data_IF_619585639577
#
_entry.id   IF_619585639577
#
_cell.length_a   1.000
_cell.length_b   1.000
_cell.length_c   1.000
_cell.angle_alpha   90.00
_cell.angle_beta   90.00
_cell.angle_gamma   90.00
#
_symmetry.space_group_name_H-M   'P 1'
#
loop_
_entity.id
_entity.type
_entity.pdbx_description
1 polymer ?
#
# COMPACT_ATOMS: atom_id res chain seq x y z
N UNK A 1 -6.69 -11.11 27.28
CA UNK A 1 -5.80 -10.31 26.39
C UNK A 1 -5.69 -8.87 27.05
N UNK A 2 -4.50 -8.70 27.10
CA UNK A 2 -4.32 -7.35 28.06
C UNK A 2 -3.76 -6.39 27.04
N UNK A 3 -4.19 -5.23 27.05
CA UNK A 3 -3.77 -4.00 25.85
C UNK A 3 -3.21 -2.90 26.45
N UNK A 4 -2.07 -3.30 27.15
CA UNK A 4 -1.06 -2.73 28.28
C UNK A 4 -0.15 -1.72 26.90
N UNK A 5 0.33 -2.79 26.13
CA UNK A 5 1.65 -2.16 25.31
C UNK A 5 1.56 -1.55 23.82
N UNK A 6 1.07 -0.37 23.94
CA UNK A 6 1.16 0.68 23.01
C UNK A 6 2.47 0.07 21.80
N UNK A 7 2.32 -0.08 20.89
CA UNK A 7 3.44 -0.13 19.98
C UNK A 7 3.48 0.92 18.61
N UNK A 8 1.82 1.00 18.19
CA UNK A 8 1.50 1.72 17.24
C UNK A 8 0.50 2.56 17.32
N UNK A 9 0.34 4.01 16.74
CA UNK A 9 -0.75 4.61 16.54
C UNK A 9 -1.17 5.27 15.41
N UNK A 10 -1.90 4.80 14.25
CA UNK A 10 -3.01 5.78 13.27
C UNK A 10 -3.68 6.07 13.16
N UNK A 11 -4.00 6.77 11.92
CA UNK A 11 -5.21 7.56 11.94
C UNK A 11 -6.70 6.11 12.07
N UNK A 12 -7.57 6.49 13.01
CA UNK A 12 -8.42 5.28 13.66
C UNK A 12 -7.94 4.45 13.70
N UNK A 13 -6.97 3.90 14.34
CA UNK A 13 -6.59 2.46 14.74
C UNK A 13 -5.09 2.39 15.66
N UNK A 14 -5.33 1.72 16.80
CA UNK A 14 -4.55 1.86 17.94
C UNK A 14 -3.73 0.19 17.73
N UNK A 15 -2.35 0.14 17.18
CA UNK A 15 -1.63 -1.54 17.56
C UNK A 15 -1.07 -1.63 18.71
N UNK A 16 -1.59 -2.62 19.64
CA UNK A 16 -1.24 -3.20 21.22
C UNK A 16 -0.32 -4.79 20.75
N UNK A 17 0.98 -4.74 21.41
CA UNK A 17 1.64 -5.97 21.33
C UNK A 17 0.66 -6.65 23.26
N UNK A 18 0.48 -8.15 22.46
CA UNK A 18 -0.16 -8.36 23.94
C UNK A 18 0.84 -10.22 23.47
N UNK A 19 1.73 -10.22 24.26
CA UNK A 19 2.81 -11.31 23.78
C UNK A 19 3.00 -11.34 22.46
N UNK A 20 3.37 -12.26 22.17
CA UNK A 20 3.30 -13.20 20.65
C UNK A 20 2.44 -12.59 19.64
N UNK A 21 1.38 -11.20 19.79
CA UNK A 21 0.51 -10.99 18.94
C UNK A 21 0.55 -9.30 18.47
N UNK A 22 0.49 -9.40 17.68
CA UNK A 22 0.29 -7.84 17.45
C UNK A 22 -1.62 -7.23 17.48
N UNK A 23 -1.97 -6.68 18.01
CA UNK A 23 -3.90 -6.40 18.13
C UNK A 23 -3.59 -5.30 17.73
N UNK A 24 -4.62 -5.26 16.46
CA UNK A 24 -4.83 -3.78 15.63
C UNK A 24 -6.38 -3.30 16.08
N UNK A 25 -6.44 -2.56 17.11
CA UNK A 25 -7.88 -2.48 17.55
C UNK A 25 -8.58 -1.07 16.97
N UNK A 26 -9.37 -0.82 16.30
CA UNK A 26 -10.31 0.10 15.27
C UNK A 26 -11.13 0.98 16.06
N UNK A 27 -11.10 2.37 15.78
CA UNK A 27 -12.01 3.03 16.66
C UNK A 27 -13.34 2.71 15.66
N UNK A 28 -14.73 3.43 16.47
CA UNK A 28 -15.53 3.38 15.93
C UNK A 28 -16.24 3.96 14.83
N UNK A 29 -15.65 4.74 13.77
CA UNK A 29 -15.41 5.10 12.97
C UNK A 29 -15.39 3.86 10.98
N UNK A 30 -14.82 2.59 11.79
CA UNK A 30 -14.76 1.97 11.10
C UNK A 30 -15.66 0.93 10.82
N UNK A 31 -16.43 0.43 9.81
CA UNK A 31 -17.62 -1.02 9.85
C UNK A 31 -17.31 -1.78 9.55
N UNK A 32 -17.86 -3.08 10.43
CA UNK A 32 -17.66 -4.20 10.43
C UNK A 32 -16.96 -5.03 8.88
N UNK A 33 -17.39 -4.52 8.05
CA UNK A 33 -17.18 -4.89 6.81
C UNK A 33 -16.10 -4.76 6.20
N UNK A 34 -15.71 -3.31 6.62
CA UNK A 34 -14.31 -2.77 6.13
C UNK A 34 -13.11 -3.57 6.90
N UNK A 35 -13.19 -4.20 8.55
CA UNK A 35 -12.54 -4.98 9.38
C UNK A 35 -12.54 -6.37 9.10
N UNK A 36 -13.28 -7.38 8.25
CA UNK A 36 -13.77 -8.43 8.13
C UNK A 36 -13.05 -8.52 6.38
N UNK A 37 -13.16 -7.18 5.84
CA UNK A 37 -12.34 -7.33 4.93
C UNK A 37 -10.77 -7.32 4.89
N UNK A 38 -10.50 -6.35 5.70
CA UNK A 38 -8.93 -6.19 5.80
C UNK A 38 -8.36 -7.56 6.12
N UNK A 39 -8.89 -8.10 7.00
CA UNK A 39 -8.91 -9.20 7.80
C UNK A 39 -8.69 -10.71 6.17
N UNK A 40 -9.30 -10.85 6.15
CA UNK A 40 -9.79 -11.39 4.52
C UNK A 40 -8.57 -11.48 3.33
N UNK A 41 -8.64 -10.01 3.33
CA UNK A 41 -7.55 -9.77 2.52
C UNK A 41 -6.02 -10.09 2.79
N UNK A 42 -5.70 -10.18 4.09
CA UNK A 42 -4.17 -10.81 4.44
C UNK A 42 -4.29 -12.19 4.96
N UNK A 43 -5.59 -13.04 4.87
CA UNK A 43 -5.90 -14.65 4.71
C UNK A 43 -5.36 -14.76 3.38
N UNK A 44 -6.07 -14.22 2.41
CA UNK A 44 -5.86 -14.26 0.92
C UNK A 44 -4.47 -14.26 0.75
N UNK A 45 -3.49 -13.32 1.22
CA UNK A 45 -2.04 -13.32 0.90
C UNK A 45 -1.11 -14.45 1.28
N UNK A 46 -1.56 -14.94 2.92
CA UNK A 46 -1.38 -16.17 3.75
C UNK A 46 -0.89 -17.08 2.31
N UNK A 47 -1.82 -17.67 2.10
CA UNK A 47 -1.87 -18.67 0.90
C UNK A 47 -0.52 -18.30 -0.37
N UNK A 48 -0.21 -17.02 -0.45
CA UNK A 48 0.95 -17.03 -1.57
C UNK A 48 2.23 -16.89 -1.28
N UNK A 49 2.65 -17.47 0.01
CA UNK A 49 3.83 -17.82 0.36
C UNK A 49 4.54 -16.79 0.93
N UNK A 50 4.28 -15.27 0.60
CA UNK A 50 5.06 -14.14 1.01
C UNK A 50 5.37 -14.22 2.96
N UNK A 51 6.28 -13.23 2.80
CA UNK A 51 6.60 -13.31 4.27
C UNK A 51 5.24 -12.43 5.26
N UNK A 52 4.47 -12.79 5.97
CA UNK A 52 3.07 -12.18 6.44
C UNK A 52 3.07 -12.29 7.63
N UNK A 53 2.61 -11.43 8.75
CA UNK A 53 2.15 -12.09 9.64
C UNK A 53 0.31 -12.63 9.33
N UNK A 54 0.60 -13.91 9.97
CA UNK A 54 -0.73 -14.55 10.36
C UNK A 54 -1.93 -14.06 10.87
N UNK A 55 -3.18 -14.07 10.43
CA UNK A 55 -4.10 -13.63 11.06
C UNK A 55 -4.55 -14.96 12.13
N UNK A 56 -4.62 -14.36 13.47
CA UNK A 56 -4.89 -15.03 14.55
C UNK A 56 -6.54 -15.37 14.68
N UNK A 57 -6.83 -14.01 14.83
CA UNK A 57 -8.16 -14.19 15.37
C UNK A 57 -8.55 -12.72 14.80
N UNK A 58 -10.50 -12.52 14.68
CA UNK A 58 -10.97 -11.36 14.60
C UNK A 58 -12.10 -11.30 15.82
N UNK A 59 -12.17 -10.12 16.44
CA UNK A 59 -13.06 -10.45 17.93
C UNK A 59 -13.01 -8.95 18.14
N UNK A 60 -13.79 -9.11 18.84
CA UNK A 60 -14.02 -7.46 20.02
C UNK A 60 -13.33 -7.33 21.12
N UNK A 61 -13.17 -6.15 21.32
CA UNK A 61 -12.16 -5.79 22.13
C UNK A 61 -12.69 -4.42 22.84
N UNK A 62 -13.60 -4.12 23.95
CA UNK A 62 -14.05 -3.22 24.68
C UNK A 62 -15.11 -2.09 23.78
N UNK A 63 -15.87 -3.11 23.36
CA UNK A 63 -17.12 -2.44 22.07
C UNK A 63 -16.36 -2.38 21.00
N UNK A 64 -14.86 -2.55 21.06
CA UNK A 64 -14.56 -2.05 19.35
C UNK A 64 -13.76 -3.22 18.84
N UNK A 65 -14.19 -3.33 17.41
CA UNK A 65 -13.36 -5.04 16.55
C UNK A 65 -11.94 -4.17 16.65
N UNK A 66 -11.54 -5.94 16.66
CA UNK A 66 -9.83 -5.81 16.92
C UNK A 66 -9.52 -7.43 15.85
N UNK A 67 -8.11 -6.86 15.24
CA UNK A 67 -7.82 -7.98 14.06
C UNK A 67 -6.32 -8.52 14.27
N UNK A 68 -6.17 -10.12 15.31
CA UNK A 68 -4.99 -9.79 16.04
C UNK A 68 -4.28 -10.91 15.20
N UNK A 69 -2.81 -11.09 15.01
CA UNK A 69 -2.34 -11.63 14.14
C UNK A 69 -0.51 -11.63 14.55
N UNK A 70 0.57 -12.44 14.50
CA UNK A 70 1.45 -12.73 15.02
C UNK A 70 2.24 -11.27 14.88
N UNK A 71 2.88 -11.28 16.44
CA UNK A 71 3.62 -10.19 16.33
C UNK A 71 4.97 -10.64 16.05
N UNK A 72 5.67 -9.69 14.89
CA UNK A 72 6.84 -9.85 14.44
C UNK A 72 7.50 -8.26 14.97
N UNK A 73 9.05 -9.48 15.52
CA UNK A 73 10.22 -8.24 15.99
C UNK A 73 11.49 -8.42 15.25
N UNK A 74 11.22 -6.93 15.43
CA UNK A 74 12.06 -6.66 14.08
C UNK A 74 12.09 -4.76 14.35
N UNK A 75 12.71 -4.00 13.15
CA UNK A 75 12.33 -2.91 13.10
C UNK A 75 12.07 -2.41 11.44
N UNK A 76 10.84 -1.69 10.98
CA UNK A 76 10.68 -0.92 9.99
C UNK A 76 11.83 -0.49 9.50
N UNK A 77 11.25 -0.89 7.83
CA UNK A 77 13.07 -0.51 7.10
C UNK A 77 12.41 1.36 6.86
N UNK A 78 11.34 1.24 7.16
CA UNK A 78 11.30 3.19 7.45
C UNK A 78 12.59 3.85 8.42
N UNK A 79 12.40 3.01 9.96
CA UNK A 79 13.48 3.25 10.60
C UNK A 79 15.02 3.16 10.41
N UNK A 80 14.64 1.59 9.82
CA UNK A 80 16.34 1.53 9.41
C UNK A 80 16.86 2.54 8.18
N UNK A 81 16.38 3.13 7.65
CA UNK A 81 16.39 3.95 6.77
C UNK A 81 16.82 5.37 7.12
N UNK A 82 16.00 6.27 8.55
CA UNK A 82 16.59 6.65 9.16
C UNK A 82 17.76 6.78 10.37
N UNK A 83 18.10 5.69 10.40
CA UNK A 83 18.97 5.29 11.41
C UNK A 83 20.46 5.22 10.23
N UNK A 84 20.18 5.10 9.33
CA UNK A 84 21.56 4.55 8.60
C UNK A 84 21.27 5.15 6.83
N UNK A 85 21.37 6.33 6.83
CA UNK A 85 21.04 6.92 5.95
C UNK A 85 22.15 7.21 4.85
N UNK A 86 23.28 6.71 5.09
CA UNK A 86 24.34 6.32 4.62
C UNK A 86 24.05 5.09 3.79
N UNK A 87 23.00 4.11 4.04
CA UNK A 87 22.86 3.11 3.33
C UNK A 87 21.58 3.28 2.67
N UNK A 88 20.74 4.36 2.37
CA UNK A 88 19.62 4.42 1.59
C UNK A 88 19.44 3.64 0.66
N UNK A 89 20.60 3.70 -0.65
CA UNK A 89 20.39 3.24 -1.44
C UNK A 89 20.10 1.33 -1.84
N UNK A 90 21.22 0.78 -0.63
CA UNK A 90 20.77 -0.50 -0.08
C UNK A 90 19.41 -0.57 -0.25
N UNK A 91 18.44 -0.14 1.07
CA UNK A 91 17.30 -0.64 1.79
C UNK A 91 16.68 -0.35 0.30
N UNK A 92 16.79 1.11 -0.45
CA UNK A 92 16.25 0.89 -1.51
C UNK A 92 16.21 0.14 -2.67
N UNK A 93 17.21 -0.60 -2.67
CA UNK A 93 17.11 -1.84 -3.69
C UNK A 93 16.75 -2.97 -3.06
N UNK A 94 16.46 -3.28 -1.85
CA UNK A 94 16.00 -3.99 -0.88
C UNK A 94 14.43 -3.76 -1.01
N UNK A 95 13.75 -2.43 -0.80
CA UNK A 95 12.70 -2.14 -1.18
C UNK A 95 12.12 -2.53 -2.31
N UNK A 96 12.74 -2.32 -3.73
CA UNK A 96 11.61 -2.95 -4.74
C UNK A 96 12.53 -3.98 -4.75
N UNK A 97 12.71 -4.23 -4.63
CA UNK A 97 13.49 -6.21 -4.60
C UNK A 97 11.91 -7.02 -3.78
N UNK A 98 11.81 -6.20 -2.88
CA UNK A 98 10.77 -7.06 -1.90
C UNK A 98 9.29 -6.77 -2.70
N UNK A 99 8.71 -5.45 -2.65
CA UNK A 99 7.91 -5.49 -4.07
C UNK A 99 7.95 -6.20 -5.54
N UNK A 100 9.06 -6.58 -5.83
CA UNK A 100 9.08 -7.21 -7.20
C UNK A 100 8.47 -8.54 -6.74
N UNK A 101 9.28 -8.92 -5.41
CA UNK A 101 8.60 -10.59 -5.23
C UNK A 101 7.23 -10.51 -4.42
N UNK A 102 6.20 -9.74 -3.89
CA UNK A 102 5.16 -8.86 -3.91
C UNK A 102 4.60 -9.23 -5.57
N UNK A 103 4.95 -8.73 -6.54
CA UNK A 103 4.22 -8.75 -7.91
C UNK A 103 4.60 -9.87 -8.49
N UNK A 104 5.60 -10.75 -8.01
CA UNK A 104 5.51 -12.17 -8.78
C UNK A 104 4.52 -13.13 -8.57
N UNK A 105 3.61 -12.67 -7.38
CA UNK A 105 2.34 -13.81 -6.50
C UNK A 105 0.52 -13.43 -7.50
N UNK A 106 0.31 -14.20 -7.58
CA UNK A 106 -0.96 -14.48 -7.52
C UNK A 106 -2.15 -14.38 -6.40
N UNK A 107 -3.10 -13.70 -6.88
CA UNK A 107 -4.23 -14.14 -5.61
C UNK A 107 -5.43 -13.50 -5.93
N UNK A 108 -6.14 -14.75 -6.93
CA UNK A 108 -7.05 -14.77 -7.61
C UNK A 108 -8.80 -14.26 -7.42
N UNK A 109 -8.51 -14.59 -5.77
CA UNK A 109 -9.87 -13.94 -4.69
C UNK A 109 -9.90 -12.22 -4.55
N UNK A 110 -8.68 -12.04 -4.35
CA UNK A 110 -7.95 -10.29 -4.25
C UNK A 110 -9.64 -9.91 -5.09
N UNK A 111 -10.11 -8.36 -4.91
CA UNK A 111 -11.05 -7.84 -5.50
C UNK A 111 -9.67 -7.01 -6.73
N UNK A 112 -10.29 -6.96 -8.08
CA UNK A 112 -9.26 -6.35 -9.14
C UNK A 112 -9.49 -4.89 -8.82
N UNK A 113 -8.19 -4.93 -9.27
CA UNK A 113 -7.49 -3.06 -8.99
C UNK A 113 -8.21 -2.52 -9.93
N UNK A 114 -8.63 -2.77 -11.42
CA UNK A 114 -9.18 -1.64 -11.96
C UNK A 114 -10.88 -1.32 -11.43
N UNK A 115 -11.25 -2.60 -10.64
CA UNK A 115 -12.78 -2.21 -10.42
C UNK A 115 -12.93 -1.48 -8.74
N UNK A 116 -11.71 -1.27 -8.13
CA UNK A 116 -11.48 -0.95 -7.47
C UNK A 116 -11.42 0.68 -7.47
N UNK A 117 -10.35 0.95 -8.73
CA UNK A 117 -10.14 2.29 -9.18
C UNK A 117 -11.18 2.96 -9.89
N UNK A 118 -12.11 2.16 -10.72
CA UNK A 118 -13.39 2.48 -11.32
C UNK A 118 -14.00 3.42 -10.30
N UNK A 119 -14.53 2.86 -9.37
CA UNK A 119 -15.19 3.29 -7.70
C UNK A 119 -15.01 4.53 -7.88
N UNK A 120 -13.30 4.50 -7.17
CA UNK A 120 -12.85 5.44 -6.63
C UNK A 120 -12.83 6.94 -7.79
N UNK A 121 -12.42 6.50 -8.81
CA UNK A 121 -12.26 7.73 -9.89
C UNK A 121 -14.13 8.47 -10.05
N UNK A 122 -15.15 7.68 -9.93
CA UNK A 122 -16.48 7.77 -9.30
C UNK A 122 -16.78 8.58 -8.77
N UNK A 123 -15.77 8.79 -7.29
CA UNK A 123 -16.01 9.77 -6.34
C UNK A 123 -14.92 10.70 -6.01
N UNK A 124 -14.17 10.69 -6.98
CA UNK A 124 -13.11 12.27 -6.75
C UNK A 124 -13.79 13.65 -7.44
N UNK A 125 -13.45 14.42 -6.46
CA UNK A 125 -13.31 15.64 -6.96
C UNK A 125 -13.45 16.53 -8.10
N UNK A 126 -13.68 16.07 -9.71
CA UNK A 126 -13.11 16.53 -10.48
C UNK A 126 -14.04 16.51 -11.49
N UNK A 127 -14.01 17.14 -12.77
CA UNK A 127 -15.28 17.94 -13.72
C UNK A 127 -15.39 15.77 -14.53
N UNK A 128 -16.40 16.50 -15.17
CA UNK A 128 -17.01 15.23 -15.61
C UNK A 128 -16.29 14.84 -16.87
N UNK A 129 -15.64 15.73 -17.64
CA UNK A 129 -14.71 15.54 -18.79
C UNK A 129 -13.42 14.69 -18.61
N UNK A 130 -12.68 15.38 -17.25
CA UNK A 130 -11.15 14.75 -16.45
C UNK A 130 -12.03 13.41 -16.03
N UNK A 131 -13.17 13.05 -15.57
CA UNK A 131 -13.51 11.64 -15.07
C UNK A 131 -13.57 10.84 -16.19
N UNK A 132 -14.75 11.26 -17.44
CA UNK A 132 -14.82 10.18 -18.58
C UNK A 132 -13.18 9.95 -18.71
N UNK A 133 -11.91 11.34 -19.22
CA UNK A 133 -11.03 10.30 -19.57
C UNK A 133 -10.47 9.29 -19.14
N UNK A 134 -10.18 9.88 -17.88
CA UNK A 134 -9.86 8.87 -16.96
C UNK A 134 -10.28 7.28 -16.87
N UNK A 135 -11.38 7.42 -17.39
CA UNK A 135 -12.16 5.43 -17.00
C UNK A 135 -11.69 5.44 -18.48
N UNK A 136 -11.85 6.25 -19.47
CA UNK A 136 -11.24 5.52 -20.60
C UNK A 136 -10.16 5.23 -20.92
N UNK A 137 -8.95 5.75 -20.28
CA UNK A 137 -7.47 5.26 -19.81
C UNK A 137 -7.81 4.44 -18.83
N UNK A 138 -7.93 3.99 -18.24
CA UNK A 138 -8.26 3.17 -17.24
C UNK A 138 -8.80 1.72 -17.74
N UNK A 139 -9.62 2.06 -18.45
CA UNK A 139 -10.01 1.40 -19.62
C UNK A 139 -9.23 0.23 -20.65
N UNK A 140 -8.47 1.29 -21.41
CA UNK A 140 -7.33 1.09 -22.43
C UNK A 140 -6.29 0.28 -21.66
N UNK A 141 -5.90 0.28 -20.36
CA UNK A 141 -4.86 -0.21 -19.63
C UNK A 141 -4.64 -1.59 -19.32
N UNK A 142 -3.52 -2.30 -19.82
CA UNK A 142 -3.35 -3.99 -19.89
C UNK A 142 -4.08 -4.73 -18.47
N UNK A 143 -4.85 -5.27 -18.76
CA UNK A 143 -5.16 -6.73 -17.45
C UNK A 143 -4.15 -7.55 -17.23
N UNK A 144 -3.68 -7.29 -15.54
CA UNK A 144 -2.78 -8.01 -14.96
C UNK A 144 -3.56 -8.21 -13.48
N UNK A 145 -2.75 -9.61 -13.60
CA UNK A 145 -3.32 -10.64 -12.17
C UNK A 145 -2.54 -10.47 -11.11
N UNK A 146 -1.39 -9.76 -11.06
CA UNK A 146 -0.32 -9.93 -9.88
C UNK A 146 -0.91 -9.02 -8.51
N UNK A 147 -0.74 -9.61 -7.67
CA UNK A 147 -1.09 -9.19 -6.10
C UNK A 147 -0.14 -7.84 -6.23
N UNK A 148 -0.69 -6.35 -5.87
CA UNK A 148 -0.75 -5.60 -5.46
C UNK A 148 -0.71 -5.07 -3.68
N UNK A 149 -0.40 -4.27 -3.24
CA UNK A 149 -0.31 -3.75 -1.90
C UNK A 149 -1.53 -3.05 -1.59
N UNK A 150 -1.33 -2.01 -2.50
CA UNK A 150 -1.87 -1.30 -2.31
C UNK A 150 -1.76 0.65 -1.34
N UNK A 151 -0.95 0.08 -0.74
CA UNK A 151 0.09 0.83 0.57
C UNK A 151 1.25 0.67 0.73
N UNK A 152 1.82 0.41 -0.29
CA UNK A 152 3.22 -0.58 -0.61
C UNK A 152 4.25 1.12 -0.06
N UNK A 153 4.92 0.82 1.30
CA UNK A 153 6.20 1.76 1.77
C UNK A 153 6.61 1.15 2.92
N UNK A 154 7.74 1.99 3.12
CA UNK A 154 8.64 1.42 3.97
C UNK A 154 8.47 1.06 5.58
N UNK A 155 7.16 1.81 5.62
CA UNK A 155 6.52 1.52 7.37
C UNK A 155 5.66 0.75 7.68
N UNK A 156 5.59 0.18 6.05
CA UNK A 156 4.81 -1.20 6.20
C UNK A 156 5.80 -2.68 5.89
N UNK A 157 7.02 -2.47 6.26
CA UNK A 157 8.15 -3.99 5.99
C UNK A 157 8.77 -3.80 7.22
N UNK A 158 8.64 -5.05 7.97
CA UNK A 158 9.65 -4.94 9.02
C UNK A 158 10.47 -5.68 8.99
N UNK A 159 11.92 -5.77 9.25
CA UNK A 159 13.16 -6.20 9.12
C UNK A 159 13.40 -6.61 10.17
N UNK A 160 12.90 -8.26 10.51
CA UNK A 160 13.69 -9.18 11.42
C UNK A 160 15.25 -8.97 12.28
N UNK A 161 15.36 -9.49 12.95
CA UNK A 161 17.03 -9.83 13.39
C UNK A 161 17.77 -10.24 12.50
N UNK A 162 17.08 -11.38 12.28
CA UNK A 162 17.83 -12.46 10.82
C UNK A 162 17.95 -11.45 9.38
N UNK A 163 17.51 -10.46 9.56
CA UNK A 163 16.92 -9.60 8.04
C UNK A 163 16.21 -10.27 7.41
N UNK A 164 15.28 -10.91 7.64
CA UNK A 164 14.07 -11.39 6.98
C UNK A 164 13.10 -10.71 7.25
N UNK A 165 12.83 -9.62 5.79
CA UNK A 165 11.32 -9.15 5.71
C UNK A 165 9.82 -9.65 6.01
N UNK A 166 9.25 -8.86 6.63
CA UNK A 166 8.32 -9.53 6.55
C UNK A 166 6.92 -7.81 6.16
N UNK A 167 5.99 -8.64 5.38
CA UNK A 167 5.18 -7.10 4.87
C UNK A 167 3.78 -7.02 5.66
N UNK A 168 3.69 -5.84 6.47
CA UNK A 168 2.21 -6.28 7.01
C UNK A 168 1.51 -4.58 6.58
N UNK A 169 0.20 -5.13 6.82
CA UNK A 169 -1.03 -3.80 6.19
C UNK A 169 -1.54 -4.18 5.05
N UNK A 170 -2.27 -5.13 4.45
CA UNK A 170 -2.77 -6.01 3.64
C UNK A 170 -4.60 -5.35 3.66
N UNK A 171 -4.44 -4.08 3.99
CA UNK A 171 -6.28 -3.77 3.73
C UNK A 171 -6.27 -3.36 2.50
N UNK A 172 -5.20 -2.77 1.51
CA UNK A 172 -6.17 -2.22 0.35
C UNK A 172 -5.27 -2.91 -0.50
N UNK A 173 -4.95 -4.46 -0.21
CA UNK A 173 -4.61 -5.55 -1.60
C UNK A 173 -5.69 -5.63 -2.36
N UNK A 174 -5.41 -6.06 -3.75
CA UNK A 174 -5.85 -6.15 -4.95
C UNK A 174 -5.25 -7.28 -5.50
N UNK A 175 -5.92 -7.51 -7.18
CA UNK A 175 -4.82 -8.03 -8.15
C UNK A 175 -5.56 -7.28 -9.24
N UNK A 176 -3.88 -6.84 -10.10
CA UNK A 176 -3.90 -5.87 -11.20
C UNK A 176 -2.83 -5.81 -11.20
N UNK A 177 -2.02 -4.59 -11.80
CA UNK A 177 -1.04 -4.07 -12.65
C UNK A 177 -0.27 -3.35 -11.79
N UNK A 178 1.18 -4.11 -11.86
CA UNK A 178 2.20 -3.77 -10.96
C UNK A 178 2.63 -2.50 -11.39
N UNK A 179 2.73 -1.84 -12.22
CA UNK A 179 2.99 -0.34 -12.31
C UNK A 179 2.20 0.24 -12.25
N UNK A 180 0.86 0.11 -12.11
CA UNK A 180 -0.24 0.68 -10.65
C UNK A 180 0.40 0.94 -9.43
N UNK A 181 0.49 -0.07 -9.00
CA UNK A 181 1.18 -0.33 -7.79
C UNK A 181 2.47 0.07 -7.34
N UNK A 182 3.20 0.60 -7.93
CA UNK A 182 4.46 1.54 -8.13
C UNK A 182 3.85 2.91 -7.95
N UNK A 183 3.05 3.10 -9.08
CA UNK A 183 3.21 4.14 -9.23
C UNK A 183 2.21 4.96 -7.88
N UNK A 184 1.45 3.63 -7.00
CA UNK A 184 0.92 4.41 -6.03
C UNK A 184 2.45 4.68 -4.49
N UNK A 185 3.29 3.86 -4.69
CA UNK A 185 4.28 3.87 -3.77
C UNK A 185 4.98 4.86 -4.12
N UNK A 186 4.89 5.63 -5.27
CA UNK A 186 5.86 6.82 -5.49
C UNK A 186 5.29 8.12 -5.12
N UNK A 187 3.83 8.23 -5.20
CA UNK A 187 2.62 9.16 -4.83
C UNK A 187 2.97 9.26 -3.68
N UNK A 188 3.25 7.84 -2.67
CA UNK A 188 3.10 7.86 -1.11
C UNK A 188 4.30 8.87 -0.76
N UNK A 189 5.96 8.18 -1.63
CA UNK A 189 7.15 8.78 -0.93
C UNK A 189 6.71 10.51 -1.86
N UNK A 190 5.97 11.06 -2.24
CA UNK A 190 5.94 12.04 -2.51
C UNK A 190 5.26 12.93 -1.43
N UNK A 191 3.98 12.41 -1.26
CA UNK A 191 3.36 12.97 0.00
C UNK A 191 4.02 13.25 1.40
N UNK A 192 4.56 12.16 1.70
CA UNK A 192 5.98 11.85 2.72
C UNK A 192 7.23 13.11 2.63
N UNK A 193 7.25 13.84 1.47
CA UNK A 193 8.04 14.83 1.53
C UNK A 193 9.35 14.07 1.02
N UNK A 194 9.33 13.23 0.45
CA UNK A 194 10.62 12.76 -0.21
C UNK A 194 10.27 12.40 -1.75
N UNK A 195 10.53 13.34 -1.97
CA UNK A 195 10.45 13.45 -3.69
C UNK A 195 12.17 12.88 -4.26
N UNK A 196 12.96 12.74 -3.96
CA UNK A 196 13.88 12.54 -4.69
C UNK A 196 14.09 10.60 -4.03
N UNK A 197 13.83 10.64 -2.96
CA UNK A 197 13.68 9.00 -2.58
C UNK A 197 12.79 8.60 -3.85
N UNK A 198 11.25 8.72 -4.05
CA UNK A 198 10.32 8.84 -4.85
C UNK A 198 11.05 8.29 -6.69
N UNK A 199 12.04 9.40 -6.83
CA UNK A 199 12.84 9.05 -8.26
C UNK A 199 13.66 7.90 -8.48
N UNK A 200 14.64 8.44 -7.38
CA UNK A 200 15.27 7.27 -7.44
C UNK A 200 14.94 5.29 -6.82
N UNK A 201 13.72 5.28 -6.38
CA UNK A 201 12.76 4.15 -6.52
C UNK A 201 12.05 3.74 -7.69
N UNK A 202 11.76 5.00 -8.23
CA UNK A 202 10.83 4.38 -9.53
C UNK A 202 12.12 4.08 -10.64
N UNK A 203 13.49 4.99 -10.49
CA UNK A 203 14.67 4.29 -11.51
C UNK A 203 15.18 3.03 -11.14
N UNK A 204 15.02 2.37 -9.94
CA UNK A 204 15.80 1.12 -9.43
C UNK A 204 14.51 0.10 -9.95
N UNK A 205 13.02 0.81 -9.74
CA UNK A 205 12.07 -0.44 -9.99
C UNK A 205 12.31 -0.33 -11.99
N UNK A 206 12.27 0.53 -12.75
CA UNK A 206 12.27 0.65 -13.73
C UNK A 206 13.50 -0.60 -14.10
N UNK A 207 14.57 -0.26 -13.80
CA UNK A 207 15.40 -0.85 -14.41
C UNK A 207 15.78 -2.65 -13.84
N UNK A 208 15.47 -2.56 -12.78
CA UNK A 208 15.00 -4.03 -11.89
C UNK A 208 14.21 -5.02 -12.73
N UNK A 209 12.74 -4.56 -13.22
CA UNK A 209 11.83 -5.23 -14.07
C UNK A 209 11.19 -4.57 -15.30
N UNK A 210 12.44 -4.24 -15.99
CA UNK A 210 12.76 -3.67 -17.64
C UNK A 210 11.03 -2.72 -18.18
N UNK A 211 10.57 -2.27 -17.30
CA UNK A 211 9.88 -1.82 -17.71
C UNK A 211 10.21 -0.52 -17.41
N UNK A 212 9.52 0.02 -19.15
CA UNK A 212 10.01 1.45 -19.17
C UNK A 212 9.23 2.40 -18.71
N UNK A 213 10.08 4.07 -18.59
CA UNK A 213 9.04 4.69 -17.88
C UNK A 213 7.92 5.63 -17.67
N UNK A 214 7.58 5.48 -19.11
CA UNK A 214 6.83 5.87 -20.15
C UNK A 214 5.30 4.94 -19.73
N UNK A 215 5.62 3.86 -19.51
CA UNK A 215 4.58 2.65 -19.02
C UNK A 215 4.23 3.41 -17.51
N UNK A 216 4.82 3.53 -16.80
CA UNK A 216 4.40 4.12 -15.15
C UNK A 216 3.91 5.25 -15.46
N UNK A 217 4.07 6.14 -16.26
CA UNK A 217 3.73 7.58 -16.24
C UNK A 217 2.50 7.34 -16.76
N UNK A 218 2.09 6.69 -17.36
CA UNK A 218 0.40 6.54 -17.86
C UNK A 218 -0.71 6.58 -16.77
N UNK A 219 -0.47 5.25 -15.79
CA UNK A 219 -0.46 5.24 -14.74
C UNK A 219 -0.75 6.00 -13.56
N UNK A 220 0.35 7.47 -13.47
CA UNK A 220 0.19 8.23 -12.19
C UNK A 220 -1.11 8.84 -11.77
N UNK A 221 -2.06 9.71 -13.34
CA UNK A 221 -2.91 10.39 -13.38
C UNK A 221 -4.45 10.13 -12.97
N UNK A 222 -4.18 8.16 -13.13
CA UNK A 222 -5.60 7.52 -13.20
C UNK A 222 -5.12 7.12 -11.53
N UNK A 223 -4.12 6.64 -11.00
CA UNK A 223 -3.66 6.37 -9.07
C UNK A 223 -3.79 7.48 -8.52
N UNK A 224 -3.26 8.80 -9.30
CA UNK A 224 -3.68 10.36 -8.68
C UNK A 224 -4.94 10.20 -8.17
N UNK A 225 -5.99 10.34 -9.23
CA UNK A 225 -7.49 10.59 -8.90
C UNK A 225 -8.22 9.51 -8.39
N UNK A 226 -7.63 8.17 -8.40
CA UNK A 226 -8.36 6.92 -7.46
C UNK A 226 -7.79 6.97 -5.79
N UNK A 227 -6.96 7.71 -5.82
CA UNK A 227 -6.13 8.07 -4.01
C UNK A 227 -6.74 9.93 -3.62
N UNK A 228 -6.90 10.36 -4.15
CA UNK A 228 -7.87 11.35 -3.85
C UNK A 228 -8.67 11.88 -3.05
N UNK A 229 -9.67 10.44 -3.58
CA UNK A 229 -10.93 10.37 -2.47
C UNK A 229 -10.72 10.44 -0.68
N UNK A 230 -9.27 10.03 -0.93
CA UNK A 230 -9.24 9.92 0.90
C UNK A 230 -8.30 10.91 0.86
N UNK A 231 -8.00 11.25 2.06
CA UNK A 231 -6.82 12.19 2.87
C UNK A 231 -7.65 13.20 3.20
N UNK A 232 -6.76 14.15 4.06
CA UNK A 232 -6.98 15.68 4.23
C UNK A 232 -6.92 16.45 2.65
N UNK A 233 -7.56 18.01 3.00
CA UNK A 233 -7.51 18.58 1.37
C UNK A 233 -6.18 18.64 0.94
N UNK A 234 -4.86 18.84 1.90
CA UNK A 234 -3.84 19.19 0.96
C UNK A 234 -3.05 18.21 0.27
N UNK A 235 -3.43 17.14 0.80
CA UNK A 235 -2.86 15.32 0.14
C UNK A 235 -4.06 15.27 -0.85
N UNK A 236 -5.41 15.40 -0.83
CA UNK A 236 -6.10 15.67 -2.12
C UNK A 236 -5.59 16.73 -3.16
N UNK A 237 -5.38 17.65 -2.88
CA UNK A 237 -5.29 18.84 -3.63
C UNK A 237 -3.56 18.68 -4.08
N UNK A 238 -2.45 17.92 -3.89
CA UNK A 238 -1.24 17.44 -4.19
C UNK A 238 -1.41 16.06 -5.23
N UNK A 239 -3.03 15.51 -4.74
CA UNK A 239 -3.05 14.75 -6.03
C UNK A 239 -3.69 14.84 -7.12
N UNK A 240 -4.24 15.63 -7.10
CA UNK A 240 -5.28 16.23 -7.93
C UNK A 240 -4.77 16.79 -9.05
N UNK A 241 -3.00 17.76 -8.55
CA UNK A 241 -2.34 18.27 -9.88
C UNK A 241 -1.65 17.05 -10.76
N UNK A 242 -1.59 15.97 -10.21
CA UNK A 242 -0.70 15.05 -11.20
C UNK A 242 -2.39 14.24 -12.24
N UNK A 243 -3.71 15.07 -11.94
CA UNK A 243 -4.15 14.44 -13.28
C UNK A 243 -4.34 15.26 -14.67
N UNK A 244 -3.92 16.60 -14.53
CA UNK A 244 -3.82 17.01 -15.39
C UNK A 244 -2.53 17.02 -16.17
N UNK A 245 -1.47 16.39 -15.92
CA UNK A 245 -0.44 15.99 -16.60
C UNK A 245 -0.15 15.31 -17.41
N UNK A 246 -0.66 15.71 -18.91
CA UNK A 246 -0.86 15.23 -19.97
C UNK A 246 0.38 14.67 -20.78
N UNK A 247 1.10 15.14 -20.91
CA UNK A 247 2.30 15.00 -21.12
C UNK A 247 4.11 14.68 -20.18
N UNK A 248 4.49 13.89 -19.50
CA UNK A 248 5.32 14.02 -19.45
C UNK A 248 6.80 13.85 -20.64
N UNK A 249 7.53 14.94 -21.36
CA UNK A 249 8.40 14.76 -22.11
C UNK A 249 9.52 14.02 -21.00
#
# INVERSE_FOLDING_TARGET
MKLDNIIAVRAGKTIYRDGDKAVKVFNSGYSKADILNEALNQARIEETGLNIPKILEVTMFDGKWAIASEFIEGKTLAQLMEENPDKLCEYLELFVDIQMQVHSKKAPLLTKLKDKMNRKISQAEIDATTRYDLHTRLEGMPKHDKVCHGDFNPSNIIITNDGTPYIIDWAHATQGNASADVARTYLLLWLDGKADVAKTYLDLFCKKSDTAKQYFQKWLPIVAASQSVKGNKAERDFLLSWVDVVDYE
#
